data_IF_956764784825
#
_entry.id   IF_956764784825
#
_cell.length_a   1.000
_cell.length_b   1.000
_cell.length_c   1.000
_cell.angle_alpha   90.00
_cell.angle_beta   90.00
_cell.angle_gamma   90.00
#
_symmetry.space_group_name_H-M   'P 1'
#
loop_
_entity.id
_entity.type
_entity.pdbx_description
1 polymer ?
#
# COMPACT_ATOMS: atom_id res chain seq x y z
N UNK A 1 -26.62 -10.84 -20.11
CA UNK A 1 -24.85 -11.17 -20.54
C UNK A 1 -24.62 -10.70 -18.83
N UNK A 2 -24.28 -11.23 -18.22
CA UNK A 2 -23.70 -11.02 -16.57
C UNK A 2 -22.36 -10.75 -17.12
N UNK A 3 -21.68 -9.24 -16.29
CA UNK A 3 -20.54 -8.63 -16.89
C UNK A 3 -19.97 -8.60 -16.22
N UNK A 4 -19.55 -10.28 -15.74
CA UNK A 4 -18.30 -10.57 -14.78
C UNK A 4 -17.11 -10.26 -14.84
N UNK A 5 -16.61 -9.89 -16.02
CA UNK A 5 -15.65 -10.45 -16.73
C UNK A 5 -14.62 -8.70 -16.84
N UNK A 6 -14.74 -7.82 -16.94
CA UNK A 6 -14.48 -6.48 -16.27
C UNK A 6 -14.16 -6.14 -15.39
N UNK A 7 -14.13 -6.68 -14.08
CA UNK A 7 -13.65 -5.63 -13.00
C UNK A 7 -12.29 -6.77 -12.52
N UNK A 8 -11.33 -7.46 -13.18
CA UNK A 8 -10.33 -7.71 -12.52
C UNK A 8 -9.42 -7.32 -11.91
N UNK A 9 -9.36 -5.54 -12.33
CA UNK A 9 -7.89 -4.95 -11.93
C UNK A 9 -8.57 -3.87 -10.85
N UNK A 10 -7.48 -3.53 -10.25
CA UNK A 10 -7.75 -2.48 -9.55
C UNK A 10 -7.54 -1.38 -10.18
N UNK A 11 -8.78 -0.07 -10.17
CA UNK A 11 -8.72 1.09 -11.18
C UNK A 11 -8.01 2.08 -11.31
N UNK A 12 -7.88 3.18 -11.61
CA UNK A 12 -6.90 3.61 -11.96
C UNK A 12 -6.34 4.60 -10.11
N UNK A 13 -7.51 5.07 -9.88
CA UNK A 13 -7.94 5.76 -8.34
C UNK A 13 -7.45 4.48 -7.46
N UNK A 14 -7.79 3.27 -7.16
CA UNK A 14 -7.27 2.35 -6.43
C UNK A 14 -5.90 2.27 -6.42
N UNK A 15 -5.35 2.07 -7.47
CA UNK A 15 -3.71 2.54 -7.29
C UNK A 15 -2.98 3.40 -6.72
N UNK A 16 -3.32 5.05 -7.44
CA UNK A 16 -3.48 6.28 -6.67
C UNK A 16 -3.05 6.05 -5.26
N UNK A 17 -4.08 5.82 -4.26
CA UNK A 17 -3.99 4.98 -3.16
C UNK A 17 -3.44 4.51 -2.42
N UNK A 18 -3.28 3.06 -3.37
CA UNK A 18 -2.29 2.57 -2.77
C UNK A 18 -1.15 3.18 -2.32
N UNK A 19 -0.46 3.76 -3.96
CA UNK A 19 0.77 4.49 -3.58
C UNK A 19 1.01 5.54 -2.67
N UNK A 20 0.01 6.20 -2.54
CA UNK A 20 -0.25 7.25 -1.51
C UNK A 20 -0.11 6.47 0.05
N UNK A 21 -0.80 5.60 0.42
CA UNK A 21 -0.26 4.61 1.63
C UNK A 21 0.90 3.55 1.61
N UNK A 22 1.30 3.66 0.55
CA UNK A 22 2.69 2.61 0.26
C UNK A 22 3.88 3.89 0.66
N UNK A 23 3.85 4.67 0.06
CA UNK A 23 4.93 5.81 -0.16
C UNK A 23 5.20 6.75 0.79
N UNK A 24 3.64 7.59 1.15
CA UNK A 24 3.79 8.56 2.06
C UNK A 24 3.22 8.37 3.63
N UNK A 25 2.05 6.91 3.51
CA UNK A 25 1.63 7.05 5.12
C UNK A 25 2.66 5.57 5.93
N UNK A 26 3.50 4.74 4.87
CA UNK A 26 4.06 3.88 5.33
C UNK A 26 3.30 2.87 5.81
N UNK A 27 2.01 2.57 5.56
CA UNK A 27 1.53 2.08 6.18
C UNK A 27 1.46 0.03 5.73
N UNK A 28 1.50 -1.21 6.28
CA UNK A 28 1.10 -2.08 6.61
C UNK A 28 0.26 -3.07 5.49
N UNK A 29 0.29 -3.79 5.00
CA UNK A 29 -0.70 -4.30 3.53
C UNK A 29 -2.35 -4.45 4.65
N UNK A 30 -2.47 -4.86 5.77
CA UNK A 30 -2.86 -5.40 6.82
C UNK A 30 -4.63 -4.27 6.64
N UNK A 31 -3.68 -2.89 6.98
CA UNK A 31 -4.26 -1.65 7.28
C UNK A 31 -4.71 -0.99 6.14
N UNK A 32 -4.23 -1.36 5.07
CA UNK A 32 -4.30 -0.47 3.61
C UNK A 32 -5.45 -1.41 2.67
N UNK A 33 -5.35 -2.90 2.87
CA UNK A 33 -6.70 -3.49 2.72
C UNK A 33 -8.36 -3.33 3.52
N UNK A 34 -7.81 -2.97 4.72
CA UNK A 34 -9.34 -2.65 5.12
C UNK A 34 -9.77 -0.96 4.95
N UNK A 35 -8.49 -0.17 4.95
CA UNK A 35 -8.86 0.96 4.11
C UNK A 35 -9.48 1.08 2.85
N UNK A 36 -8.89 0.37 1.80
CA UNK A 36 -9.63 0.13 0.74
C UNK A 36 -11.25 -0.60 0.81
N UNK A 37 -11.20 -1.46 1.87
CA UNK A 37 -12.61 -2.10 1.90
C UNK A 37 -13.44 -1.01 2.17
N UNK A 38 -13.01 -0.10 2.66
CA UNK A 38 -14.25 0.76 3.41
C UNK A 38 -14.60 1.69 2.55
N UNK A 39 -13.11 2.36 1.35
CA UNK A 39 -13.76 3.26 1.10
C UNK A 39 -13.91 2.69 -0.67
N UNK A 40 -13.73 1.77 -1.41
CA UNK A 40 -14.52 0.87 -2.42
C UNK A 40 -15.19 -0.33 -1.86
N UNK A 41 -16.06 -0.14 -1.17
CA UNK A 41 -17.41 -0.86 -0.75
C UNK A 41 -18.11 -2.19 -1.90
N UNK A 42 -17.88 -1.50 -3.15
CA UNK A 42 -18.90 -1.98 -4.33
C UNK A 42 -17.46 -3.16 -5.09
N UNK A 43 -15.93 -2.91 -4.76
CA UNK A 43 -15.24 -3.61 -5.45
C UNK A 43 -14.33 -4.47 -4.38
N UNK A 44 -14.63 -5.57 -5.07
CA UNK A 44 -13.69 -6.86 -4.68
C UNK A 44 -12.86 -6.74 -4.44
N UNK A 45 -11.77 -6.80 -3.31
CA UNK A 45 -10.33 -6.38 -2.66
C UNK A 45 -9.56 -7.82 -2.33
N UNK A 46 -9.09 -8.23 -3.78
CA UNK A 46 -8.45 -9.45 -3.66
C UNK A 46 -6.81 -9.52 -3.05
N UNK A 47 -6.38 -10.53 -2.02
CA UNK A 47 -5.46 -10.03 -1.70
C UNK A 47 -4.18 -10.13 -2.46
N UNK A 48 -3.89 -11.08 -3.49
CA UNK A 48 -3.06 -11.14 -4.79
C UNK A 48 -2.84 -9.77 -5.66
N UNK A 49 -4.08 -9.00 -5.60
CA UNK A 49 -4.09 -8.12 -6.50
C UNK A 49 -3.39 -7.15 -5.97
N UNK A 50 -3.64 -6.72 -4.62
CA UNK A 50 -3.15 -5.73 -3.50
C UNK A 50 -1.48 -5.89 -3.17
N UNK A 51 -1.48 -6.85 -3.14
CA UNK A 51 0.14 -7.66 -2.88
C UNK A 51 0.85 -6.87 -4.00
N UNK A 52 0.71 -7.69 -5.74
CA UNK A 52 1.13 -6.89 -6.67
C UNK A 52 1.32 -5.38 -6.84
N UNK A 53 -0.24 -4.92 -6.48
CA UNK A 53 0.16 -3.48 -6.40
C UNK A 53 0.92 -2.33 -5.22
N UNK A 54 1.35 -3.56 -3.92
CA UNK A 54 1.99 -2.57 -3.15
C UNK A 54 3.53 -2.71 -3.44
N UNK A 55 3.36 -4.31 -4.19
CA UNK A 55 5.08 -4.77 -4.47
C UNK A 55 5.64 -3.78 -5.49
N UNK A 56 4.69 -3.25 -6.67
CA UNK A 56 5.67 -1.96 -7.35
C UNK A 56 5.30 -0.79 -6.59
N UNK A 57 4.93 -0.17 -5.62
CA UNK A 57 5.14 0.87 -4.94
C UNK A 57 6.08 0.89 -4.08
N UNK A 58 6.22 -0.56 -3.36
CA UNK A 58 7.56 -0.52 -2.12
C UNK A 58 8.88 -0.32 -2.98
N UNK A 59 9.46 0.83 -2.30
CA UNK A 59 10.75 1.06 -2.67
C UNK A 59 11.59 -0.17 -2.41
N UNK A 60 12.32 -0.38 -3.34
CA UNK A 60 13.69 -1.70 -3.14
C UNK A 60 14.73 -1.55 -2.18
N UNK A 61 13.92 -1.89 -0.53
CA UNK A 61 15.01 -2.16 0.23
C UNK A 61 15.93 -0.96 0.53
N UNK A 62 15.64 0.40 0.08
CA UNK A 62 16.66 1.49 0.35
C UNK A 62 15.64 1.83 1.52
N UNK A 63 15.99 1.37 3.01
CA UNK A 63 15.50 2.02 4.19
C UNK A 63 15.57 3.13 3.91
N UNK A 64 14.94 4.17 3.79
CA UNK A 64 14.64 5.61 3.93
C UNK A 64 14.63 5.62 5.32
N UNK A 65 16.16 5.27 5.72
CA UNK A 65 15.90 5.77 7.76
C UNK A 65 14.75 6.60 8.32
N UNK A 66 14.30 6.23 9.19
CA UNK A 66 13.06 7.17 9.38
C UNK A 66 13.56 7.92 10.40
N UNK A 67 13.36 9.20 10.53
CA UNK A 67 13.47 10.00 11.32
C UNK A 67 13.88 9.74 12.76
N UNK A 68 12.91 8.75 13.43
CA UNK A 68 13.25 7.77 14.35
C UNK A 68 14.36 7.09 14.27
N UNK A 69 14.65 6.29 13.25
CA UNK A 69 16.10 5.57 13.14
C UNK A 69 17.44 5.95 13.28
N UNK A 70 17.13 7.57 12.64
CA UNK A 70 18.47 8.24 12.60
C UNK A 70 18.76 8.87 14.03
N UNK A 71 17.75 9.27 15.04
CA UNK A 71 17.35 10.02 16.36
C UNK A 71 18.06 8.60 17.35
N UNK A 72 17.75 7.43 17.22
CA UNK A 72 18.20 6.40 17.72
C UNK A 72 19.82 6.05 17.80
N UNK A 73 20.28 6.25 15.94
CA UNK A 73 21.51 6.19 16.23
C UNK A 73 22.22 7.07 16.55
N UNK A 74 22.17 8.09 16.86
CA UNK A 74 22.93 9.12 17.18
C UNK A 74 22.58 9.19 19.31
N UNK A 75 21.68 8.81 19.75
CA UNK A 75 21.50 8.43 20.96
C UNK A 75 22.85 7.55 21.30
N UNK A 76 23.11 6.26 20.53
CA UNK A 76 23.87 5.14 20.62
C UNK A 76 25.18 5.56 20.45
N UNK A 77 25.68 6.61 19.57
CA UNK A 77 27.14 7.01 18.92
C UNK A 77 27.71 8.52 20.09
N UNK A 78 27.03 8.19 21.51
CA UNK A 78 27.62 8.78 22.16
C UNK A 78 27.58 8.06 23.33
#
# INVERSE_FOLDING_TARGET
ALQFEKNKSFTKEMYEDVEFYVKQCYLDVTLIRQILKQKYVSYPIFLKDLYAAITKYKPSAQLKECDAAKFYKELLAK
#
